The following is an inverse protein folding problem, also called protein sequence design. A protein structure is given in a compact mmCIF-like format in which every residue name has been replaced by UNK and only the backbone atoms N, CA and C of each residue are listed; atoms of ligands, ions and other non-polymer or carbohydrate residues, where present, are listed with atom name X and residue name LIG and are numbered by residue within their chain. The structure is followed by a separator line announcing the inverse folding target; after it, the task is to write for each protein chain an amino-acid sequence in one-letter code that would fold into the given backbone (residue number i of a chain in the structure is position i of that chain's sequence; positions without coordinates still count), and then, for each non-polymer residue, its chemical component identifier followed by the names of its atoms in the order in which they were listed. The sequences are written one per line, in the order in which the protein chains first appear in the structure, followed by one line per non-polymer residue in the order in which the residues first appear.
data_IF_496378245616
#
_entry.id   IF_496378245616
#
_cell.length_a   1.000
_cell.length_b   1.000
_cell.length_c   1.000
_cell.angle_alpha   90.00
_cell.angle_beta   90.00
_cell.angle_gamma   90.00
#
_symmetry.space_group_name_H-M   'P 1'
#
loop_
_entity.id
_entity.type
_entity.pdbx_description
1 polymer ?
#
# COMPACT_ATOMS: atom_id res chain seq x y z
N UNK A 1 21.09 -33.82 24.35
CA UNK A 1 20.28 -33.63 23.72
C UNK A 1 20.36 -32.70 22.81
N UNK A 2 21.19 -31.75 22.53
CA UNK A 2 21.18 -30.25 21.91
C UNK A 2 20.50 -29.97 20.89
N UNK A 3 19.58 -29.65 20.88
CA UNK A 3 18.77 -28.90 19.80
C UNK A 3 19.55 -28.28 18.62
N UNK A 4 19.79 -29.03 17.17
CA UNK A 4 20.50 -28.70 16.51
C UNK A 4 19.73 -27.66 15.20
N UNK A 5 20.39 -26.93 16.06
CA UNK A 5 19.64 -25.65 15.57
C UNK A 5 20.07 -25.62 13.85
N UNK A 6 18.94 -26.00 13.02
CA UNK A 6 18.67 -26.30 11.37
C UNK A 6 19.78 -24.63 11.26
N UNK A 7 21.20 -24.52 10.93
CA UNK A 7 21.31 -23.64 9.84
C UNK A 7 20.61 -22.86 8.82
N UNK A 8 20.05 -21.56 8.92
CA UNK A 8 19.04 -21.28 8.07
C UNK A 8 20.36 -20.74 6.72
N UNK A 9 20.04 -21.54 5.50
CA UNK A 9 20.93 -21.39 5.04
C UNK A 9 21.07 -19.29 4.22
N UNK A 10 21.97 -19.22 4.25
CA UNK A 10 22.50 -17.76 3.89
C UNK A 10 21.68 -16.78 3.13
N UNK A 11 21.53 -17.69 1.77
CA UNK A 11 20.05 -17.23 1.07
C UNK A 11 18.89 -17.03 1.77
N UNK A 12 18.15 -17.31 2.31
CA UNK A 12 17.14 -17.39 3.19
C UNK A 12 17.13 -16.00 4.05
N UNK A 13 18.43 -15.95 4.64
CA UNK A 13 19.12 -14.62 6.00
C UNK A 13 18.54 -13.54 4.84
N UNK A 14 19.70 -13.60 3.84
CA UNK A 14 19.36 -12.52 2.63
C UNK A 14 18.04 -12.08 2.58
N UNK A 15 17.57 -12.96 2.05
CA UNK A 15 15.75 -12.50 1.66
C UNK A 15 15.32 -12.15 2.77
N UNK A 16 15.00 -12.23 3.75
CA UNK A 16 14.73 -11.47 5.18
C UNK A 16 14.62 -10.39 5.27
N UNK A 17 16.32 -9.99 5.11
CA UNK A 17 17.23 -8.70 5.19
C UNK A 17 16.33 -8.04 4.21
N UNK A 18 16.65 -8.72 2.98
CA UNK A 18 15.44 -7.52 2.07
C UNK A 18 14.47 -7.09 2.56
N UNK A 19 13.57 -8.03 2.54
CA UNK A 19 12.60 -7.86 2.89
C UNK A 19 11.85 -7.07 4.03
N UNK A 20 12.81 -7.08 5.45
CA UNK A 20 12.92 -6.57 6.57
C UNK A 20 13.70 -4.79 5.98
N UNK A 21 14.16 -4.80 4.89
CA UNK A 21 14.39 -3.39 4.49
C UNK A 21 13.45 -2.75 3.47
N UNK A 22 12.96 -3.17 2.83
CA UNK A 22 11.44 -2.91 1.93
C UNK A 22 10.56 -2.49 2.94
N UNK A 23 10.26 -2.79 4.13
CA UNK A 23 9.17 -2.83 5.11
C UNK A 23 9.87 -1.85 5.56
N UNK A 24 11.44 -1.48 5.72
CA UNK A 24 11.27 -0.15 6.68
C UNK A 24 11.31 1.43 5.80
N UNK A 25 11.73 1.01 4.51
CA UNK A 25 11.41 1.76 3.51
C UNK A 25 9.48 2.46 3.44
N UNK A 26 9.06 1.52 3.63
CA UNK A 26 7.56 1.98 3.37
C UNK A 26 7.06 2.65 4.62
N UNK A 27 7.40 2.56 5.67
CA UNK A 27 7.59 3.47 7.21
C UNK A 27 8.33 4.75 7.35
N UNK A 28 9.68 4.88 6.75
CA UNK A 28 10.55 5.88 6.56
C UNK A 28 10.74 6.76 5.10
N UNK A 29 10.25 6.39 4.18
CA UNK A 29 10.96 6.50 2.58
C UNK A 29 12.12 6.88 2.47
N UNK A 30 13.27 5.99 2.79
CA UNK A 30 14.44 6.06 2.86
C UNK A 30 14.68 5.26 1.59
N UNK A 31 15.54 6.36 0.64
CA UNK A 31 16.25 5.50 -0.48
C UNK A 31 16.78 4.41 -0.40
N UNK A 32 17.80 4.38 0.22
CA UNK A 32 18.74 3.65 0.84
C UNK A 32 18.09 2.32 1.24
N UNK A 33 17.50 2.15 1.66
CA UNK A 33 16.62 1.14 2.30
C UNK A 33 16.30 0.07 0.75
N UNK A 34 15.77 1.15 0.00
CA UNK A 34 15.84 -0.03 -1.29
C UNK A 34 16.79 0.02 -2.07
N UNK A 35 17.91 0.47 -2.32
CA UNK A 35 18.49 0.23 -2.87
C UNK A 35 19.44 -1.11 -2.31
N UNK A 36 19.52 -0.76 -1.12
CA UNK A 36 19.91 -2.35 -0.02
C UNK A 36 19.05 -3.30 -0.55
N UNK A 37 17.77 -3.40 0.00
CA UNK A 37 17.07 -4.29 -0.33
C UNK A 37 17.36 -4.74 -1.58
N UNK A 38 17.39 -4.53 -2.76
CA UNK A 38 17.83 -4.70 -4.01
C UNK A 38 19.14 -5.65 -4.30
N UNK A 39 19.97 -4.63 -3.66
CA UNK A 39 21.80 -5.82 -3.37
C UNK A 39 21.20 -7.19 -2.45
N UNK A 40 20.50 -7.02 -1.54
CA UNK A 40 20.25 -7.91 -0.65
C UNK A 40 19.69 -9.44 -0.98
N UNK A 41 18.45 -8.77 -2.42
CA UNK A 41 17.70 -9.74 -2.74
C UNK A 41 18.56 -9.97 -3.78
N UNK A 42 19.03 -9.60 -4.68
CA UNK A 42 20.22 -10.24 -5.31
C UNK A 42 21.25 -11.33 -5.22
N UNK A 43 21.62 -10.69 -4.18
CA UNK A 43 22.67 -11.97 -3.09
C UNK A 43 22.04 -13.26 -2.82
N UNK A 44 20.49 -13.16 -2.48
CA UNK A 44 19.91 -14.02 -1.85
C UNK A 44 19.45 -15.23 -2.94
N UNK A 45 19.18 -14.72 -4.48
CA UNK A 45 18.89 -15.09 -5.84
C UNK A 45 19.57 -15.69 -5.93
N UNK A 46 21.00 -15.18 -5.70
CA UNK A 46 22.40 -15.87 -6.27
C UNK A 46 22.65 -17.07 -5.69
N UNK A 47 22.40 -17.19 -3.78
CA UNK A 47 22.56 -18.02 -3.15
C UNK A 47 21.70 -18.96 -2.82
N UNK A 48 20.80 -19.20 -3.68
CA UNK A 48 19.52 -19.93 -3.56
C UNK A 48 19.35 -20.53 -4.50
N UNK A 49 20.48 -20.90 -6.13
CA UNK A 49 20.38 -21.34 -6.84
C UNK A 49 19.92 -22.89 -6.70
N UNK A 50 19.10 -23.27 -7.66
CA UNK A 50 17.89 -24.91 -7.40
C UNK A 50 17.59 -25.11 -5.86
N UNK A 51 17.44 -24.40 -5.10
CA UNK A 51 16.22 -24.32 -3.41
C UNK A 51 15.35 -23.79 -3.79
N UNK A 52 14.02 -24.63 -2.90
CA UNK A 52 12.42 -23.91 -2.94
C UNK A 52 12.45 -22.62 -2.62
N UNK A 53 13.28 -22.00 -1.66
CA UNK A 53 12.99 -21.00 -1.40
C UNK A 53 13.88 -19.73 -1.98
N UNK A 54 14.18 -20.16 -3.76
CA UNK A 54 14.92 -19.24 -4.36
C UNK A 54 13.04 -17.91 -5.13
N UNK A 55 12.20 -18.36 -4.99
CA UNK A 55 11.26 -18.16 -5.74
C UNK A 55 10.68 -16.84 -4.52
N UNK A 56 11.02 -16.85 -3.32
CA UNK A 56 11.15 -15.99 -2.29
C UNK A 56 11.69 -14.91 -3.03
N UNK A 57 12.64 -15.10 -2.86
CA UNK A 57 14.35 -14.21 -3.08
C UNK A 57 14.01 -13.70 -4.46
N UNK A 58 13.01 -14.23 -5.26
CA UNK A 58 13.07 -13.43 -6.70
C UNK A 58 11.78 -12.35 -6.66
N UNK A 59 10.88 -13.33 -5.82
CA UNK A 59 9.87 -11.75 -5.22
C UNK A 59 9.98 -11.03 -4.90
N UNK A 60 11.00 -11.26 -3.45
CA UNK A 60 11.53 -9.54 -3.22
C UNK A 60 12.32 -8.91 -3.93
N UNK A 61 13.07 -9.41 -4.66
CA UNK A 61 13.88 -8.23 -5.92
C UNK A 61 12.81 -7.71 -6.80
N UNK A 62 11.97 -8.65 -7.17
CA UNK A 62 10.70 -7.90 -8.22
C UNK A 62 9.93 -6.83 -7.52
N UNK A 63 9.29 -6.90 -5.77
CA UNK A 63 9.15 -5.19 -5.01
C UNK A 63 10.68 -4.98 -5.24
N UNK A 64 11.48 -4.72 -4.96
CA UNK A 64 12.31 -3.78 -4.80
C UNK A 64 12.07 -2.97 -5.88
N UNK A 65 12.41 -3.68 -7.08
CA UNK A 65 12.99 -3.20 -8.20
C UNK A 65 11.49 -2.07 -9.06
N UNK A 66 10.70 -2.71 -8.96
CA UNK A 66 9.05 -2.10 -8.66
C UNK A 66 8.85 -0.86 -8.02
N UNK A 67 9.38 -1.05 -6.69
CA UNK A 67 9.40 0.43 -5.78
C UNK A 67 10.42 0.99 -6.26
N UNK A 68 11.33 1.05 -6.40
CA UNK A 68 12.63 1.78 -7.33
C UNK A 68 12.41 2.26 -8.32
N UNK A 69 11.79 1.63 -9.36
CA UNK A 69 11.28 2.21 -10.60
C UNK A 69 10.01 3.47 -10.09
N UNK A 70 9.19 3.17 -9.08
CA UNK A 70 8.32 4.21 -9.11
C UNK A 70 8.93 5.27 -8.84
N UNK A 71 9.52 5.34 -7.84
CA UNK A 71 10.88 6.63 -7.49
C UNK A 71 11.47 7.24 -8.64
N UNK A 72 12.08 6.36 -9.69
CA UNK A 72 13.50 6.73 -10.54
C UNK A 72 12.80 6.76 -11.94
N UNK A 73 11.78 5.89 -12.37
CA UNK A 73 11.03 5.82 -13.89
C UNK A 73 12.07 5.13 -14.34
N UNK A 74 13.22 4.38 -13.96
CA UNK A 74 14.31 3.53 -14.53
C UNK A 74 13.89 2.19 -15.60
N UNK A 75 13.94 2.35 -16.84
CA UNK A 75 12.56 1.77 -17.65
C UNK A 75 13.50 -0.18 -17.01
N UNK A 76 14.74 -0.33 -16.91
CA UNK A 76 15.73 -1.54 -16.41
C UNK A 76 15.21 -1.81 -15.61
N UNK A 77 14.62 -1.06 -14.36
CA UNK A 77 14.23 -1.84 -13.20
C UNK A 77 12.71 -2.43 -13.06
N UNK A 78 11.48 -1.83 -14.32
CA UNK A 78 10.65 -2.46 -14.48
C UNK A 78 10.71 -3.87 -15.34
N UNK A 79 11.98 -3.58 -16.33
CA UNK A 79 12.02 -4.66 -17.38
C UNK A 79 12.67 -6.32 -16.46
N UNK A 80 13.51 -5.49 -15.30
CA UNK A 80 14.28 -6.18 -14.82
C UNK A 80 12.70 -7.56 -13.39
N UNK A 81 12.39 -6.47 -12.91
CA UNK A 81 11.22 -6.72 -11.84
C UNK A 81 10.25 -7.54 -12.66
N UNK A 82 9.55 -7.45 -13.83
CA UNK A 82 8.95 -8.65 -14.96
C UNK A 82 9.61 -9.98 -14.97
N UNK A 83 10.72 -9.59 -15.59
CA UNK A 83 11.62 -10.98 -15.66
C UNK A 83 11.53 -11.90 -14.42
N UNK A 84 12.32 -10.99 -13.07
CA UNK A 84 12.47 -11.97 -12.13
C UNK A 84 10.97 -12.19 -11.63
N UNK A 85 10.06 -11.50 -11.40
CA UNK A 85 8.10 -12.25 -11.20
C UNK A 85 8.17 -13.24 -11.88
N UNK A 86 8.04 -13.48 -13.41
CA UNK A 86 7.86 -14.60 -14.30
C UNK A 86 8.64 -15.43 -13.89
N UNK A 87 10.33 -15.79 -13.71
CA UNK A 87 11.07 -16.73 -13.36
C UNK A 87 10.43 -17.25 -12.10
N UNK A 88 10.13 -16.35 -10.54
CA UNK A 88 9.71 -17.06 -9.39
C UNK A 88 8.20 -17.97 -9.58
N UNK A 89 7.36 -17.90 -11.06
CA UNK A 89 6.11 -17.99 -11.06
C UNK A 89 6.59 -19.74 -11.95
N UNK A 90 7.62 -19.52 -12.65
CA UNK A 90 7.81 -20.77 -13.27
C UNK A 90 8.32 -22.31 -12.26
N UNK A 91 8.53 -21.59 -11.32
CA UNK A 91 9.35 -22.17 -9.97
C UNK A 91 8.13 -23.44 -9.84
N UNK A 92 8.26 -25.13 -9.74
CA UNK A 92 7.52 -26.08 -9.52
C UNK A 92 6.99 -26.08 -8.35
N UNK A 93 7.81 -25.40 -7.19
CA UNK A 93 7.22 -26.27 -5.47
C UNK A 93 6.46 -24.98 -5.37
N UNK A 94 5.86 -23.81 -5.49
CA UNK A 94 4.50 -23.02 -4.99
C UNK A 94 3.61 -23.13 -4.49
N UNK A 95 2.97 -23.07 -3.71
CA UNK A 95 1.52 -22.96 -3.29
C UNK A 95 0.52 -22.68 -4.05
N UNK A 96 -0.53 -22.94 -4.02
CA UNK A 96 -1.82 -22.11 -4.73
C UNK A 96 -1.87 -20.60 -4.01
N UNK A 97 -1.66 -20.32 -2.97
CA UNK A 97 -1.63 -18.86 -2.29
C UNK A 97 -0.47 -17.85 -2.82
N UNK A 98 0.75 -18.63 -2.53
CA UNK A 98 1.98 -18.22 -2.65
C UNK A 98 2.13 -17.81 -4.59
N UNK A 99 1.06 -18.76 -5.20
CA UNK A 99 1.23 -18.20 -6.50
C UNK A 99 0.60 -17.18 -6.83
N UNK A 100 -0.57 -17.13 -6.11
CA UNK A 100 -1.55 -15.99 -6.68
C UNK A 100 -0.52 -14.59 -5.87
N UNK A 101 -0.23 -14.55 -4.77
CA UNK A 101 0.48 -13.20 -4.46
C UNK A 101 1.60 -12.98 -5.44
N UNK A 102 2.40 -13.94 -6.15
CA UNK A 102 3.47 -13.60 -6.85
C UNK A 102 2.64 -13.13 -8.19
N UNK A 103 1.44 -13.74 -8.52
CA UNK A 103 0.44 -13.43 -9.96
C UNK A 103 -0.22 -11.49 -9.44
N UNK A 104 -0.38 -11.42 -8.49
CA UNK A 104 -0.69 -9.91 -8.23
C UNK A 104 0.97 -9.31 -8.29
N UNK A 105 1.68 -9.60 -7.60
CA UNK A 105 2.95 -8.28 -8.09
C UNK A 105 3.64 -8.67 -9.32
N UNK A 106 3.20 -9.24 -10.08
CA UNK A 106 3.62 -9.32 -11.69
C UNK A 106 2.51 -8.89 -12.42
N UNK A 107 0.88 -8.52 -12.46
CA UNK A 107 0.07 -7.66 -12.55
C UNK A 107 0.47 -6.66 -12.43
N UNK A 108 0.61 -6.22 -11.40
CA UNK A 108 1.14 -4.83 -10.83
C UNK A 108 2.37 -4.08 -11.51
N UNK A 109 3.24 -4.95 -12.00
CA UNK A 109 4.50 -4.31 -12.51
C UNK A 109 3.88 -4.58 -13.96
N UNK A 110 3.49 -5.16 -14.86
CA UNK A 110 3.00 -4.72 -15.80
C UNK A 110 1.74 -3.33 -15.46
N UNK A 111 0.68 -3.16 -15.29
CA UNK A 111 0.17 -1.92 -15.00
C UNK A 111 1.32 -0.60 -14.73
N UNK A 112 2.55 -0.68 -13.99
CA UNK A 112 3.56 0.08 -13.65
C UNK A 112 4.10 0.53 -14.77
N UNK A 113 4.28 -0.62 -15.82
CA UNK A 113 5.04 0.01 -17.22
C UNK A 113 4.00 0.65 -18.16
N UNK A 114 2.82 -0.36 -18.03
CA UNK A 114 1.82 0.34 -18.86
C UNK A 114 1.63 2.15 -18.42
N UNK A 115 1.67 2.42 -17.30
CA UNK A 115 1.67 4.13 -17.16
C UNK A 115 2.43 4.77 -17.76
N UNK A 116 3.77 4.25 -18.33
CA UNK A 116 5.22 4.96 -19.19
C UNK A 116 4.79 4.18 -20.50
N UNK A 117 5.05 3.59 -20.74
CA UNK A 117 4.99 3.02 -22.08
C UNK A 117 3.39 3.18 -22.90
N UNK A 118 2.27 3.38 -22.25
CA UNK A 118 1.21 2.77 -23.01
C UNK A 118 1.01 1.86 -23.70
N UNK A 119 1.41 0.41 -23.60
CA UNK A 119 1.53 -0.52 -24.01
C UNK A 119 0.30 -1.20 -23.84
N UNK A 120 -0.58 -1.43 -24.74
CA UNK A 120 -2.01 -1.79 -24.88
C UNK A 120 -1.71 -3.86 -23.59
N UNK A 121 -1.09 -4.28 -24.19
CA UNK A 121 -0.40 -5.91 -23.98
C UNK A 121 -0.05 -5.71 -22.63
N UNK A 122 0.27 -4.37 -22.23
CA UNK A 122 0.87 -4.21 -20.69
C UNK A 122 -0.45 -4.74 -19.73
N UNK A 123 -1.40 -3.67 -20.09
CA UNK A 123 -2.64 -3.56 -19.39
C UNK A 123 -3.51 -4.38 -19.61
N UNK A 124 -3.44 -5.59 -21.01
CA UNK A 124 -3.93 -6.56 -21.38
C UNK A 124 -3.26 -7.63 -19.91
N UNK A 125 -2.10 -8.04 -19.92
CA UNK A 125 -1.29 -8.94 -18.94
C UNK A 125 -1.96 -8.32 -17.43
N UNK A 126 -1.97 -7.33 -17.27
CA UNK A 126 -2.09 -6.56 -15.87
C UNK A 126 -3.62 -7.39 -15.51
N UNK A 127 -4.63 -6.62 -16.12
CA UNK A 127 -6.04 -7.40 -16.24
C UNK A 127 -6.12 -8.63 -15.90
N UNK A 128 -5.47 -9.35 -16.88
CA UNK A 128 -5.45 -11.14 -16.24
C UNK A 128 -4.88 -11.24 -15.56
N UNK A 129 -3.93 -11.01 -15.10
CA UNK A 129 -3.22 -11.51 -13.58
C UNK A 129 -3.89 -11.09 -12.55
N UNK A 130 -4.57 -9.53 -12.65
CA UNK A 130 -5.32 -9.21 -11.10
C UNK A 130 -6.61 -9.72 -11.26
N UNK A 131 -7.52 -10.15 -12.34
CA UNK A 131 -8.47 -11.15 -12.15
C UNK A 131 -8.68 -12.33 -11.98
N UNK A 132 -7.29 -12.94 -12.12
CA UNK A 132 -7.15 -14.09 -12.09
C UNK A 132 -6.82 -14.29 -10.45
N UNK A 133 -6.20 -13.29 -9.59
CA UNK A 133 -5.86 -12.95 -8.01
C UNK A 133 -7.66 -13.22 -7.90
N UNK A 134 -8.24 -12.00 -8.37
CA UNK A 134 -9.63 -11.93 -7.54
C UNK A 134 -10.24 -12.94 -8.06
N UNK A 135 -10.45 -13.55 -8.79
CA UNK A 135 -11.07 -15.10 -8.37
C UNK A 135 -10.94 -16.09 -7.69
N UNK A 136 -9.86 -16.24 -7.80
CA UNK A 136 -9.26 -17.43 -7.14
C UNK A 136 -8.57 -17.48 -5.73
N UNK A 137 -8.25 -16.49 -5.29
CA UNK A 137 -8.11 -15.91 -3.65
C UNK A 137 -9.04 -15.99 -2.64
N UNK A 138 -9.83 -16.29 -1.89
CA UNK A 138 -10.62 -15.46 -0.42
C UNK A 138 -10.29 -14.31 -0.07
N UNK A 139 -10.78 -13.48 0.83
CA UNK A 139 -11.07 -12.53 1.21
C UNK A 139 -9.93 -12.41 1.96
N UNK A 140 -8.86 -11.56 1.41
CA UNK A 140 -7.59 -11.37 2.30
C UNK A 140 -7.40 -9.88 1.44
N UNK A 141 -6.03 -10.21 2.26
CA UNK A 141 -5.55 -8.53 2.26
C UNK A 141 -4.83 -8.52 0.05
N UNK A 142 -4.23 -9.88 0.20
CA UNK A 142 -3.71 -9.79 -1.27
C UNK A 142 -5.00 -9.61 -2.52
N UNK A 143 -6.35 -10.11 -1.90
CA UNK A 143 -7.68 -10.05 -2.74
C UNK A 143 -7.98 -8.62 -3.04
N UNK A 144 -7.76 -7.39 -1.62
CA UNK A 144 -8.21 -6.39 -1.41
C UNK A 144 -6.84 -5.68 -2.46
N UNK A 145 -5.59 -5.63 -2.15
CA UNK A 145 -4.66 -5.11 -2.70
C UNK A 145 -4.95 -5.26 -4.74
N UNK A 146 -4.83 -6.42 -5.09
CA UNK A 146 -5.58 -6.71 -6.22
C UNK A 146 -6.64 -6.28 -6.90
N UNK A 147 -7.85 -6.39 -5.88
CA UNK A 147 -9.21 -5.54 -6.18
C UNK A 147 -8.48 -4.10 -6.69
N UNK A 148 -7.95 -3.60 -5.79
CA UNK A 148 -7.97 -1.73 -5.88
C UNK A 148 -6.92 -1.79 -7.33
N UNK A 149 -5.79 -2.70 -6.95
CA UNK A 149 -5.30 -2.36 -8.41
C UNK A 149 -5.87 -2.74 -9.83
N UNK A 150 -7.12 -3.66 -10.21
CA UNK A 150 -7.85 -4.03 -11.09
C UNK A 150 -8.84 -2.91 -11.44
N UNK A 151 -9.17 -2.19 -10.15
CA UNK A 151 -9.94 -0.80 -10.32
C UNK A 151 -9.17 0.23 -11.32
N UNK A 152 -8.19 0.46 -11.05
CA UNK A 152 -6.77 1.53 -12.18
C UNK A 152 -6.73 1.00 -13.46
N UNK A 153 -6.43 -0.31 -13.35
CA UNK A 153 -6.45 -1.01 -14.68
C UNK A 153 -7.87 -1.06 -15.54
N UNK A 154 -8.78 -1.34 -15.22
CA UNK A 154 -10.38 -0.72 -15.50
C UNK A 154 -10.40 0.43 -16.22
N UNK A 155 -10.02 1.56 -15.16
CA UNK A 155 -9.73 3.04 -15.37
C UNK A 155 -9.01 3.50 -16.49
N UNK A 156 -7.82 2.66 -16.53
CA UNK A 156 -6.81 3.15 -17.80
C UNK A 156 -7.37 2.61 -18.67
N UNK A 157 -8.25 1.44 -19.43
CA UNK A 157 -8.81 0.95 -20.51
C UNK A 157 -10.24 2.05 -21.02
N UNK A 158 -10.33 2.55 -19.81
CA UNK A 158 -11.75 3.61 -20.52
C UNK A 158 -11.31 4.71 -21.71
N UNK A 159 -10.17 5.00 -21.83
CA UNK A 159 -9.61 5.66 -23.28
C UNK A 159 -9.75 5.30 -24.45
N UNK A 160 -10.07 3.81 -24.45
CA UNK A 160 -9.92 3.00 -25.62
C UNK A 160 -11.45 2.68 -25.64
N UNK A 161 -12.22 2.86 -25.20
CA UNK A 161 -13.38 2.25 -25.16
C UNK A 161 -14.46 3.13 -25.71
N UNK A 162 -15.23 2.46 -26.60
CA UNK A 162 -16.52 2.99 -27.17
C UNK A 162 -17.95 3.70 -25.86
N UNK A 163 -18.16 4.73 -26.84
CA UNK A 163 -19.27 5.68 -25.30
C UNK A 163 -20.16 4.75 -24.84
N UNK A 164 -20.82 3.81 -25.16
CA UNK A 164 -21.81 3.10 -24.76
C UNK A 164 -21.01 2.09 -23.46
N UNK A 165 -19.85 1.47 -23.62
CA UNK A 165 -18.80 0.91 -22.32
C UNK A 165 -18.66 1.53 -21.59
N UNK A 166 -18.68 2.72 -21.53
CA UNK A 166 -17.80 3.54 -20.88
C UNK A 166 -18.34 3.49 -19.40
N UNK A 167 -19.65 3.29 -19.46
CA UNK A 167 -20.37 3.55 -18.04
C UNK A 167 -20.29 2.13 -17.31
N UNK A 168 -20.20 1.11 -17.71
CA UNK A 168 -20.09 -0.18 -17.46
C UNK A 168 -18.77 -0.66 -16.89
N UNK A 169 -17.87 -0.10 -17.57
CA UNK A 169 -16.42 -0.17 -17.53
C UNK A 169 -15.85 0.59 -15.48
N UNK A 170 -17.13 2.08 -15.55
CA UNK A 170 -16.60 2.83 -14.48
C UNK A 170 -17.70 2.14 -13.19
N UNK A 171 -18.07 1.27 -13.30
CA UNK A 171 -19.27 0.61 -12.92
C UNK A 171 -18.01 -0.35 -12.17
N UNK A 172 -17.87 -1.36 -13.17
CA UNK A 172 -17.19 -2.52 -12.52
C UNK A 172 -15.93 -1.77 -11.52
N UNK A 173 -15.24 -0.82 -12.10
CA UNK A 173 -13.90 -0.17 -11.18
C UNK A 173 -14.62 0.14 -9.79
N UNK A 174 -15.52 1.29 -10.09
CA UNK A 174 -15.85 1.21 -8.53
C UNK A 174 -16.68 0.17 -7.42
N UNK A 175 -16.93 -1.00 -7.73
CA UNK A 175 -17.07 -1.73 -7.68
C UNK A 175 -15.55 -2.73 -7.33
N UNK A 176 -14.94 -3.04 -7.71
CA UNK A 176 -13.51 -3.28 -7.72
C UNK A 176 -13.04 -2.74 -6.01
N UNK A 177 -13.34 -1.33 -5.97
CA UNK A 177 -12.84 0.21 -5.04
C UNK A 177 -13.71 -0.77 -3.91
N UNK A 178 -15.32 -0.45 -3.45
CA UNK A 178 -15.95 -0.60 -2.59
C UNK A 178 -15.34 -1.77 -1.99
N UNK A 179 -15.50 -2.93 -2.83
CA UNK A 179 -15.10 -4.21 -2.17
C UNK A 179 -13.76 -4.17 -1.23
N UNK A 180 -12.66 -3.25 -1.88
CA UNK A 180 -11.64 -3.06 -1.10
C UNK A 180 -11.47 -2.72 -0.31
N UNK A 181 -12.39 -1.49 0.16
CA UNK A 181 -12.88 -0.59 0.98
C UNK A 181 -13.35 -1.21 2.46
N UNK A 182 -13.92 -1.51 1.73
CA UNK A 182 -15.29 -2.02 3.09
C UNK A 182 -15.02 -3.51 3.40
N UNK A 183 -14.15 -4.47 2.92
CA UNK A 183 -13.46 -5.84 3.31
C UNK A 183 -12.50 -5.29 4.71
N UNK A 184 -13.44 -6.42 5.81
CA UNK A 184 -12.04 -6.37 6.97
C UNK A 184 -11.16 -7.36 7.04
N UNK A 185 -11.12 -7.93 5.49
CA UNK A 185 -9.68 -8.98 5.86
C UNK A 185 -8.29 -8.40 5.44
N UNK A 186 -8.83 -6.79 4.79
CA UNK A 186 -7.78 -5.79 4.77
C UNK A 186 -7.20 -5.07 5.56
N UNK A 187 -5.86 -4.93 5.67
CA UNK A 187 -5.73 -3.99 6.24
C UNK A 187 -6.18 -2.55 6.25
N UNK A 188 -5.94 -1.69 7.13
CA UNK A 188 -6.63 -0.29 7.05
C UNK A 188 -6.25 0.55 6.04
N UNK A 189 -4.80 0.40 5.95
CA UNK A 189 -3.95 1.87 4.88
C UNK A 189 -4.43 1.03 2.99
N UNK A 190 -4.91 -0.31 3.42
CA UNK A 190 -5.30 0.02 1.65
C UNK A 190 -6.68 -0.16 1.86
N UNK A 191 -7.37 -0.25 2.49
CA UNK A 191 -8.63 -0.14 2.40
C UNK A 191 -9.05 1.71 2.39
N UNK A 192 -8.26 2.34 3.21
CA UNK A 192 -8.29 3.49 2.74
C UNK A 192 -7.65 4.08 1.05
N UNK A 193 -6.66 3.44 0.95
CA UNK A 193 -6.10 3.77 -0.52
C UNK A 193 -7.49 3.50 -1.56
N UNK A 194 -7.82 2.21 -1.15
CA UNK A 194 -9.17 1.71 -2.60
C UNK A 194 -10.52 3.04 -2.14
N UNK A 195 -10.90 3.62 -0.82
CA UNK A 195 -11.95 4.32 -1.00
C UNK A 195 -11.50 5.34 -1.68
N UNK A 196 -9.63 5.84 -1.34
CA UNK A 196 -9.65 7.28 -1.96
C UNK A 196 -9.61 7.55 -3.65
N UNK A 197 -9.65 6.03 -4.06
CA UNK A 197 -9.24 5.49 -5.52
C UNK A 197 -10.62 5.91 -6.09
N UNK A 198 -11.26 5.11 -5.45
CA UNK A 198 -13.04 5.47 -5.69
C UNK A 198 -13.68 6.59 -5.43
N UNK A 199 -13.27 7.73 -4.74
CA UNK A 199 -13.75 9.15 -4.02
C UNK A 199 -13.19 9.95 -4.84
N UNK A 200 -12.36 9.57 -5.80
CA UNK A 200 -11.74 10.63 -6.75
C UNK A 200 -12.02 9.90 -8.32
N UNK A 201 -12.41 8.97 -8.41
CA UNK A 201 -12.93 8.88 -10.49
C UNK A 201 -14.24 8.86 -9.92
N UNK A 202 -15.12 8.82 -8.77
CA UNK A 202 -16.74 8.82 -8.53
C UNK A 202 -16.90 10.70 -9.01
N UNK A 203 -15.85 11.57 -8.47
CA UNK A 203 -16.23 13.30 -8.38
C UNK A 203 -15.91 13.24 -9.98
N UNK A 204 -14.60 12.60 -10.63
CA UNK A 204 -14.29 12.92 -11.93
C UNK A 204 -15.52 12.48 -12.66
N UNK A 205 -16.47 11.58 -12.49
CA UNK A 205 -17.75 11.04 -13.14
C UNK A 205 -18.98 11.71 -12.71
N UNK A 206 -18.67 12.66 -11.52
CA UNK A 206 -20.05 13.31 -11.18
C UNK A 206 -20.90 12.48 -10.41
N UNK A 207 -20.35 11.12 -10.00
CA UNK A 207 -21.00 10.21 -8.89
C UNK A 207 -21.54 10.67 -8.00
N UNK A 208 -22.48 11.72 -7.27
CA UNK A 208 -22.43 11.64 -6.19
C UNK A 208 -22.80 10.37 -4.56
N UNK A 209 -23.27 9.99 -5.05
CA UNK A 209 -23.87 8.27 -4.64
C UNK A 209 -22.47 7.83 -3.68
N UNK A 210 -21.55 7.61 -5.03
CA UNK A 210 -20.53 6.71 -5.37
C UNK A 210 -19.69 7.64 -4.23
N UNK A 211 -19.36 8.54 -4.26
CA UNK A 211 -18.06 9.72 -3.60
C UNK A 211 -18.50 9.86 -2.31
N UNK A 212 -19.87 9.90 -2.03
CA UNK A 212 -20.50 9.86 -0.54
C UNK A 212 -19.61 8.51 -0.02
N UNK A 213 -20.47 7.38 -0.44
CA UNK A 213 -20.35 6.13 0.09
C UNK A 213 -18.36 5.96 0.07
N UNK A 214 -17.58 6.07 -0.46
CA UNK A 214 -16.47 5.95 -0.43
C UNK A 214 -15.78 6.77 0.81
N UNK A 215 -16.51 8.31 0.66
CA UNK A 215 -15.88 9.19 2.16
C UNK A 215 -15.86 8.08 3.31
N UNK A 216 -17.44 7.44 3.39
CA UNK A 216 -18.02 6.90 4.77
C UNK A 216 -16.67 5.64 4.84
N UNK A 217 -16.42 4.63 3.78
CA UNK A 217 -15.74 4.01 4.20
C UNK A 217 -14.27 4.37 3.94
N UNK A 218 -13.69 5.18 4.10
CA UNK A 218 -12.35 6.02 3.96
C UNK A 218 -12.28 5.90 5.88
N UNK A 219 -13.50 6.74 6.52
CA UNK A 219 -13.31 7.08 7.71
C UNK A 219 -13.61 5.57 8.66
N UNK A 220 -14.20 4.83 8.25
CA UNK A 220 -14.45 3.69 8.72
C UNK A 220 -12.88 3.10 8.99
N UNK A 221 -12.30 2.76 7.83
CA UNK A 221 -10.75 2.55 7.90
C UNK A 221 -9.88 2.96 8.79
N UNK A 222 -9.71 4.62 8.80
CA UNK A 222 -9.11 5.33 9.79
C UNK A 222 -9.42 5.25 10.98
N UNK A 223 -10.55 4.97 11.83
CA UNK A 223 -10.85 4.91 12.98
C UNK A 223 -10.26 3.63 13.32
N UNK A 224 -9.81 2.73 12.47
CA UNK A 224 -9.21 1.59 12.75
C UNK A 224 -7.40 1.93 12.82
N UNK A 225 -6.74 2.74 12.11
CA UNK A 225 -5.59 3.19 11.81
C UNK A 225 -5.40 3.77 12.84
N UNK A 226 -5.83 4.72 13.40
CA UNK A 226 -5.82 6.08 14.19
C UNK A 226 -5.34 4.97 16.06
N UNK A 227 -5.40 3.79 15.94
CA UNK A 227 -4.79 3.10 17.23
C UNK A 227 -3.40 2.67 17.11
N UNK A 228 -2.91 3.00 16.30
CA UNK A 228 -1.58 2.37 15.79
C UNK A 228 -0.49 3.53 15.54
N UNK A 229 -0.03 4.51 16.40
CA UNK A 229 1.02 5.02 16.07
C UNK A 229 1.95 5.29 14.33
N UNK A 230 1.05 5.89 13.75
CA UNK A 230 2.04 6.16 12.94
C UNK A 230 3.17 7.17 13.23
N UNK A 231 4.26 7.53 12.31
CA UNK A 231 5.42 8.47 12.33
C UNK A 231 4.78 9.72 12.06
N UNK A 232 5.01 10.69 12.49
CA UNK A 232 4.67 12.19 12.22
C UNK A 232 4.26 12.42 10.70
N UNK A 233 5.71 12.29 9.69
CA UNK A 233 5.19 12.42 8.47
C UNK A 233 4.49 11.01 7.58
N UNK A 234 4.59 10.39 8.61
CA UNK A 234 2.97 9.31 7.62
C UNK A 234 2.15 9.99 8.29
N UNK A 235 1.68 10.25 9.07
CA UNK A 235 0.16 10.92 9.33
C UNK A 235 0.05 12.11 8.54
N UNK A 236 1.09 13.19 8.21
CA UNK A 236 1.25 14.31 7.40
C UNK A 236 0.44 13.96 6.33
N UNK A 237 0.83 12.97 5.30
CA UNK A 237 -0.06 12.40 4.01
C UNK A 237 -1.15 11.93 3.86
N UNK A 238 -1.16 11.13 4.93
CA UNK A 238 -2.88 10.59 5.32
C UNK A 238 -3.36 11.47 5.13
N UNK A 239 -2.76 12.70 6.13
CA UNK A 239 -4.14 13.72 6.77
C UNK A 239 -4.26 14.54 5.56
N UNK A 240 -3.54 15.23 4.42
CA UNK A 240 -4.00 15.34 3.07
C UNK A 240 -4.78 14.98 2.37
N UNK A 241 -4.16 13.81 2.33
CA UNK A 241 -5.26 12.55 1.24
C UNK A 241 -6.73 12.68 1.73
N UNK A 242 -6.84 12.35 2.81
CA UNK A 242 -8.14 12.26 3.50
C UNK A 242 -8.71 13.68 3.76
N UNK A 243 -8.31 14.82 3.39
CA UNK A 243 -8.76 16.15 3.78
C UNK A 243 -9.37 16.32 2.54
N UNK A 244 -8.60 15.80 1.48
CA UNK A 244 -9.77 15.75 0.05
C UNK A 244 -10.88 15.39 0.36
N UNK A 245 -10.96 13.52 0.64
CA UNK A 245 -11.94 12.40 0.49
C UNK A 245 -13.23 13.18 1.48
N UNK A 246 -12.33 13.86 2.56
CA UNK A 246 -14.02 14.04 3.38
C UNK A 246 -14.55 15.52 2.85
N UNK A 247 -13.80 16.22 2.44
CA UNK A 247 -14.26 17.24 1.24
C UNK A 247 -15.15 16.92 0.04
N UNK A 248 -14.41 15.91 -0.46
CA UNK A 248 -15.25 15.81 -2.08
C UNK A 248 -16.53 15.05 -1.37
N UNK A 249 -16.49 14.27 -0.53
CA UNK A 249 -17.36 13.29 -0.09
C UNK A 249 -18.88 14.10 0.68
N UNK A 250 -18.68 15.34 1.52
CA UNK A 250 -19.51 16.38 1.90
C UNK A 250 -19.80 17.31 0.72
N UNK A 251 -19.53 17.40 -0.43
CA UNK A 251 -19.72 18.45 -1.54
C UNK A 251 -20.93 17.34 -2.00
N UNK A 252 -20.28 15.93 -2.03
CA UNK A 252 -21.10 14.79 -2.50
C UNK A 252 -22.71 14.81 -1.88
N UNK A 253 -22.79 14.75 -0.04
CA UNK A 253 -23.80 14.71 0.31
C UNK A 253 -24.39 15.52 0.31
N UNK A 254 -24.18 17.16 -0.01
CA UNK A 254 -24.88 18.13 -0.27
C UNK A 254 -25.62 18.34 -1.50
N UNK A 255 -24.74 17.90 -2.55
CA UNK A 255 -25.25 17.77 -3.93
C UNK A 255 -26.90 16.64 -3.81
N UNK A 256 -26.63 15.86 -3.05
CA UNK A 256 -27.58 14.53 -2.66
C UNK A 256 -29.17 15.36 -2.21
N UNK A 257 -28.75 16.27 -1.44
CA UNK A 257 -29.68 16.85 -0.77
C UNK A 257 -29.54 16.60 0.75
N UNK A 258 -28.43 16.08 0.92
CA UNK A 258 -28.20 15.36 2.55
C UNK A 258 -27.42 16.11 3.31
N UNK A 259 -27.54 17.24 3.55
CA UNK A 259 -26.51 18.29 4.65
C UNK A 259 -26.39 17.79 5.41
N UNK A 260 -27.45 16.94 6.49
CA UNK A 260 -26.67 15.97 7.64
C UNK A 260 -25.94 15.48 7.66
N UNK A 261 -25.69 14.34 6.69
CA UNK A 261 -24.59 13.74 6.13
C UNK A 261 -23.03 14.29 5.57
N UNK A 262 -23.54 15.56 5.03
CA UNK A 262 -22.57 15.96 4.85
C UNK A 262 -21.81 17.05 6.00
N UNK A 263 -22.42 17.22 7.00
CA UNK A 263 -21.82 18.32 8.18
C UNK A 263 -21.35 16.48 9.18
N UNK A 264 -22.17 15.35 8.84
CA UNK A 264 -21.51 14.32 9.82
C UNK A 264 -19.96 13.87 9.42
N UNK A 265 -20.17 14.22 7.94
CA UNK A 265 -18.42 13.55 7.43
C UNK A 265 -17.74 14.44 7.69
N UNK A 266 -17.84 15.96 7.62
CA UNK A 266 -16.75 16.74 7.99
C UNK A 266 -16.40 16.96 9.61
N UNK A 267 -17.59 16.47 10.11
CA UNK A 267 -17.17 16.38 11.81
C UNK A 267 -16.67 15.28 12.69
N UNK A 268 -17.05 14.03 11.90
CA UNK A 268 -15.95 12.78 11.58
C UNK A 268 -14.81 12.51 11.50
N UNK A 269 -14.57 13.77 10.22
CA UNK A 269 -13.57 13.81 9.97
C UNK A 269 -12.65 14.73 11.10
N UNK A 270 -12.88 15.95 11.44
CA UNK A 270 -12.46 16.55 12.64
C UNK A 270 -12.04 15.81 13.46
N UNK A 271 -13.24 14.77 13.97
CA UNK A 271 -12.93 14.13 15.35
C UNK A 271 -11.72 13.47 15.35
N UNK A 272 -11.18 12.70 14.46
CA UNK A 272 -10.35 11.69 14.02
C UNK A 272 -8.45 12.94 14.03
N UNK A 273 -8.74 14.15 13.24
CA UNK A 273 -7.76 14.91 13.42
C UNK A 273 -7.56 15.48 14.54
N UNK A 274 -8.50 15.73 15.67
CA UNK A 274 -8.51 15.71 17.50
C UNK A 274 -7.73 14.71 17.97
N UNK A 275 -8.74 13.47 17.73
CA UNK A 275 -8.25 12.37 18.24
C UNK A 275 -6.33 12.73 18.45
N UNK A 276 -5.96 12.38 17.23
CA UNK A 276 -4.88 12.43 17.09
C UNK A 276 -3.32 13.21 17.58
N UNK A 277 -4.42 14.22 17.44
CA UNK A 277 -3.50 15.95 18.61
C UNK A 277 -3.77 15.72 20.13
N UNK A 278 -4.82 15.16 20.51
CA UNK A 278 -5.00 15.24 21.91
C UNK A 278 -4.41 14.00 22.73
N UNK A 279 -4.46 12.41 22.08
CA UNK A 279 -3.81 11.62 22.56
C UNK A 279 -2.27 11.76 23.10
N UNK A 280 -1.33 12.23 22.46
CA UNK A 280 -0.01 12.57 22.29
C UNK A 280 -0.18 13.42 23.60
N UNK A 281 -0.34 14.45 23.43
CA UNK A 281 -0.57 15.42 24.54
C UNK A 281 -0.98 14.79 26.36
N UNK A 282 -2.52 13.86 25.88
CA UNK A 282 -2.61 13.56 27.41
C UNK A 282 -1.69 12.43 27.73
N UNK A 283 -1.34 11.63 26.80
CA UNK A 283 -0.20 10.50 27.48
C UNK A 283 1.11 11.14 28.36
N UNK A 284 1.56 12.26 27.47
CA UNK A 284 2.60 13.00 28.06
C UNK A 284 2.63 13.33 29.24
N UNK A 285 1.53 14.55 29.35
CA UNK A 285 1.15 15.24 30.65
C UNK A 285 0.78 13.97 31.61
N UNK A 286 -0.15 13.19 31.86
CA UNK A 286 -0.32 11.84 32.48
C UNK A 286 1.17 11.17 32.91
N UNK A 287 1.90 11.27 32.10
CA UNK A 287 3.23 10.14 32.49
C UNK A 287 4.29 11.55 32.99
N UNK A 288 4.28 12.75 32.49
CA UNK A 288 4.89 13.81 33.47
C UNK A 288 4.57 14.07 34.97
N UNK A 289 3.26 14.09 34.84
CA UNK A 289 2.53 13.90 36.41
C UNK A 289 2.54 13.04 37.36
N UNK A 290 2.65 11.70 36.44
CA UNK A 290 3.39 10.84 37.27
C UNK A 290 4.56 10.18 37.55
N UNK A 291 5.95 10.67 36.88
CA UNK A 291 7.19 10.64 36.81
C UNK A 291 7.87 11.45 35.85
N UNK A 292 7.85 12.16 36.16
CA UNK A 292 8.65 13.48 35.39
C UNK A 292 10.16 13.06 34.88
N UNK A 293 10.63 12.37 35.40
CA UNK A 293 11.83 11.89 34.83
C UNK A 293 11.70 10.73 33.31
N UNK A 294 10.96 10.31 33.63
CA UNK A 294 10.66 9.09 32.24
C UNK A 294 9.82 9.61 31.69
N UNK A 295 8.95 10.88 31.49
CA UNK A 295 8.83 11.71 30.72
C UNK A 295 9.75 12.71 30.12
N UNK A 296 10.52 13.10 30.89
CA UNK A 296 11.72 14.04 30.04
C UNK A 296 12.54 13.14 29.39
N UNK A 297 12.74 11.50 30.28
CA UNK A 297 13.36 10.51 29.09
C UNK A 297 12.80 9.99 28.20
N UNK A 298 11.82 9.64 27.91
CA UNK A 298 10.37 9.82 26.48
C UNK A 298 10.77 11.14 25.51
N UNK A 299 10.51 12.05 25.80
CA UNK A 299 10.53 12.91 24.77
C UNK A 299 12.12 13.54 24.17
N UNK A 300 12.98 13.10 25.59
CA UNK A 300 14.57 13.08 25.04
C UNK A 300 14.76 11.85 23.85
N UNK A 301 14.27 11.02 23.99
CA UNK A 301 14.41 9.74 23.35
C UNK A 301 13.51 10.23 21.88
N UNK A 302 12.37 10.44 21.65
CA UNK A 302 11.15 10.74 20.96
C UNK A 302 12.23 11.75 20.13
N UNK A 303 12.66 12.92 20.30
CA UNK A 303 13.38 14.25 20.16
C UNK A 303 14.87 13.07 19.81
N UNK A 304 15.18 12.57 20.02
CA UNK A 304 16.40 12.04 19.82
C UNK A 304 16.14 10.77 18.00
N UNK A 305 14.85 10.16 18.20
CA UNK A 305 14.56 9.72 16.97
C UNK A 305 13.42 10.82 16.16
N UNK A 306 13.44 11.70 16.50
CA UNK A 306 13.19 12.56 15.70
C UNK A 306 14.44 13.54 14.88
N UNK A 307 15.27 13.86 15.58
CA UNK A 307 16.97 14.38 15.28
C UNK A 307 17.79 13.43 14.02
N UNK A 308 17.72 12.09 15.11
CA UNK A 308 18.04 11.14 13.87
C UNK A 308 17.07 10.82 12.52
N UNK A 309 16.36 11.67 12.40
CA UNK A 309 15.62 11.41 11.32
C UNK A 309 15.34 12.68 10.50
N UNK A 310 16.37 13.53 10.68
CA UNK A 310 17.02 15.18 10.42
C UNK A 310 18.61 15.58 10.97
N UNK A 311 19.13 14.55 10.48
CA UNK A 311 20.83 15.25 9.91
C UNK A 311 21.56 13.93 9.76
N UNK A 312 22.46 13.79 8.52
CA UNK A 312 23.15 12.60 8.20
C UNK A 312 24.66 12.88 9.01
N UNK A 313 25.52 14.00 9.76
CA UNK A 313 26.38 14.57 9.95
C UNK A 313 26.65 14.76 11.37
N UNK A 314 26.73 13.49 12.27
CA UNK A 314 27.42 13.65 13.70
C UNK A 314 27.40 12.39 14.20
N UNK A 315 28.41 11.82 13.49
CA UNK A 315 29.26 10.66 14.60
C UNK A 315 30.70 10.38 13.86
N UNK A 316 31.42 11.28 14.04
CA UNK A 316 32.77 11.35 13.72
C UNK A 316 33.32 10.14 15.02
#
# INVERSE_FOLDING_TARGET
MTRQQADVPRGVQLAVKSAALQARYERRGDRTDIDDAIKFARAAVAALVGHPNRAMALTALGIGLRTRYHLLSDPDDIIEAIGVLQCSLELTHLHAVERLDRTYNLGAAYYQRYQHSRDPRDLEAAESALAKVVAHTPDSQTRAMALSALGLVKMANLRDRAEPQRGEVVDAAFECWRRAATTTAADAQTRIVAATRWAHAAAEHSRSGDCFQAGIAAIEALEALVWRGLTRRGQERHLAVWGTVTRDGAGAAVANGDAAAAVELLERGRAVLWAQQIRPRVAAQRLHASCSDLADRLDAVRDQLDATGGDPAALD
#
